data_IF_780768068753
#
_entry.id   IF_780768068753
#
_cell.length_a   1.000
_cell.length_b   1.000
_cell.length_c   1.000
_cell.angle_alpha   90.00
_cell.angle_beta   90.00
_cell.angle_gamma   90.00
#
_symmetry.space_group_name_H-M   'P 1'
#
loop_
_entity.id
_entity.type
_entity.pdbx_description
1 polymer ?
#
# COMPACT_ATOMS: atom_id res chain seq x y z
N UNK A 1 4.48 15.85 5.64
CA UNK A 1 5.14 14.49 5.39
C UNK A 1 4.17 14.42 4.41
N UNK A 2 4.01 13.38 3.04
CA UNK A 2 3.44 13.11 2.06
C UNK A 2 2.82 11.64 2.56
N UNK A 3 1.36 11.86 2.45
CA UNK A 3 0.78 10.40 3.07
C UNK A 3 0.35 9.42 2.22
N UNK A 4 0.30 9.90 0.70
CA UNK A 4 0.10 9.28 0.23
C UNK A 4 0.34 9.78 -1.27
N UNK A 5 0.66 8.63 -2.45
CA UNK A 5 0.99 9.23 -3.81
C UNK A 5 -0.08 9.38 -4.93
N UNK A 6 -0.19 10.70 -5.81
CA UNK A 6 -1.07 10.81 -6.90
C UNK A 6 -0.25 9.89 -8.16
N UNK A 7 -1.71 9.01 -8.53
CA UNK A 7 -1.57 8.05 -9.68
C UNK A 7 -0.86 8.84 -11.06
N UNK A 8 -0.66 10.16 -11.27
CA UNK A 8 0.13 10.39 -12.46
C UNK A 8 1.56 10.62 -11.45
N UNK A 9 1.81 11.21 -10.54
CA UNK A 9 3.39 11.13 -9.45
C UNK A 9 4.01 9.77 -10.23
N UNK A 10 2.99 8.88 -9.11
CA UNK A 10 3.43 7.70 -9.38
C UNK A 10 4.01 6.83 -10.87
N UNK A 11 3.05 7.21 -12.04
CA UNK A 11 3.57 6.80 -13.24
C UNK A 11 4.57 7.30 -14.05
N UNK A 12 5.29 8.83 -13.38
CA UNK A 12 6.49 9.15 -13.66
C UNK A 12 7.40 8.82 -12.56
N UNK A 13 7.42 8.04 -11.62
CA UNK A 13 8.43 7.36 -10.41
C UNK A 13 8.69 6.24 -11.29
N UNK A 14 7.38 5.59 -12.41
CA UNK A 14 7.92 3.69 -12.59
C UNK A 14 8.61 4.57 -14.09
N UNK A 15 8.36 5.43 -15.06
CA UNK A 15 8.93 5.52 -15.86
C UNK A 15 10.21 5.83 -15.60
N UNK A 16 10.75 6.90 -14.97
CA UNK A 16 11.84 6.98 -14.46
C UNK A 16 13.22 6.58 -14.15
N UNK A 17 12.18 5.40 -13.54
CA UNK A 17 12.81 3.70 -13.07
C UNK A 17 13.00 3.84 -11.80
N UNK A 18 12.95 4.97 -10.72
CA UNK A 18 12.87 5.57 -8.81
C UNK A 18 11.85 4.66 -8.53
N UNK A 19 10.81 4.43 -8.79
CA UNK A 19 9.92 3.25 -8.27
C UNK A 19 10.62 2.13 -8.61
N UNK A 20 10.73 1.10 -7.11
CA UNK A 20 11.46 0.02 -7.72
C UNK A 20 10.40 -1.20 -6.86
N UNK A 21 10.00 -0.97 -5.92
CA UNK A 21 9.74 -1.72 -4.66
C UNK A 21 8.30 -1.25 -4.10
N UNK A 22 7.51 -2.45 -4.44
CA UNK A 22 5.72 -2.26 -4.23
C UNK A 22 5.01 -3.25 -3.43
N UNK A 23 4.33 -2.27 -2.49
CA UNK A 23 3.82 -3.29 -1.34
C UNK A 23 2.25 -2.96 -1.88
N UNK A 24 1.42 -4.56 -1.77
CA UNK A 24 -0.30 -4.60 -1.70
C UNK A 24 -0.42 -5.27 -0.18
N UNK A 25 -1.23 -4.81 0.40
CA UNK A 25 -1.47 -4.56 2.06
C UNK A 25 -2.97 -4.02 1.85
N UNK A 26 -4.01 -4.63 2.72
CA UNK A 26 -4.79 -4.30 3.12
C UNK A 26 -5.30 -2.94 3.74
N UNK A 27 -6.11 -2.34 2.90
CA UNK A 27 -6.23 -0.74 3.12
C UNK A 27 -6.02 -0.31 4.43
N UNK A 28 -6.86 -0.91 5.62
CA UNK A 28 -7.50 -0.54 6.72
C UNK A 28 -5.61 -0.24 7.98
N UNK A 29 -4.46 -0.83 6.71
CA UNK A 29 -3.36 -0.75 7.74
C UNK A 29 -2.44 0.52 7.35
N UNK A 30 -3.37 1.78 6.61
CA UNK A 30 -2.81 2.41 6.21
C UNK A 30 -4.01 4.06 6.72
N UNK A 31 -3.32 4.65 7.58
CA UNK A 31 -3.71 6.19 7.80
C UNK A 31 -4.86 6.13 6.77
N UNK A 32 -6.03 7.10 7.05
CA UNK A 32 -6.70 7.81 6.22
C UNK A 32 -7.61 6.74 5.23
N UNK A 33 -7.15 5.50 5.25
CA UNK A 33 -8.40 4.70 4.47
C UNK A 33 -9.59 4.60 5.08
N UNK A 34 -10.67 5.01 4.37
CA UNK A 34 -11.90 4.91 4.60
C UNK A 34 -12.93 3.50 3.91
N UNK A 35 -12.24 2.53 3.47
CA UNK A 35 -13.25 1.67 3.22
C UNK A 35 -12.27 0.06 3.00
N UNK A 36 -12.85 -0.48 3.32
CA UNK A 36 -11.48 -1.75 3.70
C UNK A 36 -11.76 -2.31 1.83
N UNK A 37 -10.79 -3.43 2.02
CA UNK A 37 -9.98 -3.72 0.66
C UNK A 37 -8.60 -3.84 0.56
N UNK A 38 -7.95 -3.77 -0.68
CA UNK A 38 -6.59 -3.71 -0.98
C UNK A 38 -6.14 -2.48 -1.24
N UNK A 39 -4.85 -1.98 -1.29
CA UNK A 39 -4.62 -0.75 -1.53
C UNK A 39 -2.74 -1.16 -2.32
N UNK A 40 -2.23 -0.64 -3.22
CA UNK A 40 -1.11 -0.56 -3.69
C UNK A 40 -0.26 0.52 -2.80
N UNK A 41 1.13 0.32 -2.68
CA UNK A 41 1.93 1.57 -2.38
C UNK A 41 3.33 1.07 -2.70
N UNK A 42 3.89 2.57 -2.46
CA UNK A 42 5.50 2.25 -3.25
C UNK A 42 6.28 2.91 -2.51
N UNK A 43 7.48 2.29 -2.57
CA UNK A 43 8.79 2.70 -1.24
C UNK A 43 9.26 4.06 -1.73
N UNK A 44 9.26 4.68 -0.71
CA UNK A 44 10.13 6.11 -0.91
C UNK A 44 11.09 6.16 0.06
N UNK A 45 11.96 5.85 0.05
CA UNK A 45 12.95 6.06 1.25
C UNK A 45 12.39 4.65 2.12
N UNK A 46 12.33 5.17 3.62
CA UNK A 46 12.14 4.73 4.37
C UNK A 46 10.78 4.62 4.44
N UNK A 47 9.75 5.30 3.97
CA UNK A 47 8.26 4.70 3.90
C UNK A 47 7.67 4.11 2.78
N UNK A 48 6.53 3.74 3.04
CA UNK A 48 5.71 3.21 1.99
C UNK A 48 4.88 3.93 1.89
N UNK A 49 4.67 4.75 0.77
CA UNK A 49 3.49 5.75 -0.08
C UNK A 49 1.89 4.97 -0.32
N UNK A 50 0.76 4.92 -0.14
CA UNK A 50 -0.47 4.32 -0.86
C UNK A 50 -0.61 5.22 -1.86
N UNK A 51 -1.21 4.40 -3.10
CA UNK A 51 -1.60 4.81 -4.03
C UNK A 51 -3.27 6.07 -3.36
N UNK A 52 -3.61 7.07 -3.91
CA UNK A 52 -4.52 8.34 -3.76
C UNK A 52 -5.32 8.02 -5.00
N UNK A 53 -6.61 8.17 -4.58
CA UNK A 53 -7.43 8.78 -5.79
C UNK A 53 -8.07 9.98 -5.68
N UNK A 54 -8.64 10.57 -6.80
CA UNK A 54 -8.82 12.11 -7.21
C UNK A 54 -9.84 12.57 -6.11
N UNK A 55 -10.47 11.22 -5.77
CA UNK A 55 -11.89 11.46 -4.55
C UNK A 55 -11.39 11.12 -3.12
N UNK A 56 -10.61 10.14 -2.97
CA UNK A 56 -10.50 9.13 -1.37
C UNK A 56 -9.00 9.28 -1.58
N UNK A 57 -8.59 9.88 -0.05
CA UNK A 57 -6.78 9.90 0.10
C UNK A 57 -6.24 8.59 -0.17
N UNK A 58 -6.71 7.28 0.11
CA UNK A 58 -6.40 6.02 -0.65
C UNK A 58 -7.58 5.35 -1.23
N UNK A 59 -6.55 5.15 -2.49
CA UNK A 59 -7.36 4.42 -3.64
C UNK A 59 -7.79 2.75 -2.82
N UNK A 60 -8.83 2.45 -2.90
CA UNK A 60 -8.94 1.18 -2.42
C UNK A 60 -9.55 0.29 -3.61
N UNK A 61 -9.02 -0.99 -3.57
CA UNK A 61 -9.83 -1.75 -4.69
C UNK A 61 -10.59 -3.42 -3.54
N UNK A 62 -11.49 -3.23 -4.37
CA UNK A 62 -12.13 -4.59 -3.38
C UNK A 62 -11.66 -6.37 -3.65
N UNK A 63 -11.20 -5.98 -5.09
CA UNK A 63 -10.53 -7.27 -5.41
C UNK A 63 -9.04 -7.17 -5.22
N UNK A 64 -8.01 -8.26 -5.61
CA UNK A 64 -6.95 -8.15 -5.70
C UNK A 64 -6.52 -8.12 -7.14
N UNK A 65 -7.80 -9.23 -7.89
CA UNK A 65 -7.28 -9.00 -9.47
C UNK A 65 -7.20 -7.56 -10.26
N UNK A 66 -8.51 -6.98 -9.33
CA UNK A 66 -8.42 -5.71 -10.14
C UNK A 66 -7.31 -4.12 -9.81
N UNK A 67 -6.51 -4.83 -8.11
CA UNK A 67 -5.39 -4.11 -8.25
C UNK A 67 -4.18 -4.79 -8.99
N UNK A 68 -4.23 -5.91 -9.55
CA UNK A 68 -2.91 -6.34 -10.61
C UNK A 68 -3.37 -5.67 -11.43
N UNK A 69 -4.38 -5.89 -12.37
CA UNK A 69 -4.79 -5.21 -13.35
C UNK A 69 -4.37 -3.75 -13.51
N UNK A 70 -4.51 -3.24 -12.71
CA UNK A 70 -3.84 -1.61 -12.43
C UNK A 70 -2.49 -1.97 -12.39
N UNK A 71 -1.80 -2.75 -11.78
CA UNK A 71 -0.41 -2.42 -11.58
C UNK A 71 0.13 -2.44 -12.87
N UNK A 72 -0.33 -3.62 -13.61
CA UNK A 72 0.03 -4.49 -14.90
C UNK A 72 0.03 -2.88 -15.93
N UNK A 73 -0.87 -2.42 -16.03
CA UNK A 73 -1.43 -1.20 -16.82
C UNK A 73 -0.19 0.24 -16.44
N UNK A 74 0.20 0.06 -15.71
CA UNK A 74 1.12 1.46 -14.89
C UNK A 74 2.87 0.72 -15.14
N UNK A 75 2.70 -0.92 -15.60
CA UNK A 75 4.10 -1.23 -16.11
C UNK A 75 4.71 -1.70 -14.55
N UNK A 76 3.81 -1.71 -13.28
CA UNK A 76 4.59 -2.72 -12.37
C UNK A 76 4.44 -4.36 -12.55
N UNK A 77 5.55 -5.21 -12.67
CA UNK A 77 5.71 -6.31 -13.25
C UNK A 77 5.78 -7.48 -11.70
N UNK A 78 6.03 -6.80 -11.26
CA UNK A 78 6.29 -7.24 -9.27
C UNK A 78 5.48 -6.96 -8.27
N UNK A 79 5.36 -7.01 -7.52
CA UNK A 79 4.85 -6.54 -6.19
C UNK A 79 5.01 -7.44 -5.17
N UNK A 80 5.12 -7.07 -3.86
CA UNK A 80 5.05 -7.91 -2.66
C UNK A 80 3.04 -8.01 -1.87
N UNK A 81 2.40 -9.10 -1.75
CA UNK A 81 0.95 -9.04 -1.26
C UNK A 81 1.65 -9.12 0.65
N UNK A 82 1.01 -8.70 1.22
CA UNK A 82 1.18 -8.72 3.00
C UNK A 82 -0.39 -9.12 2.67
N UNK A 83 -0.55 -10.57 3.33
CA UNK A 83 -1.42 -11.40 3.62
C UNK A 83 -2.00 -11.05 5.26
N UNK A 84 -2.36 -9.98 6.00
CA UNK A 84 -2.73 -9.90 7.73
C UNK A 84 -3.72 -11.50 7.95
N UNK A 85 -2.53 -11.98 8.59
CA UNK A 85 -2.76 -13.52 9.09
C UNK A 85 -1.88 -13.23 9.88
N UNK A 86 -1.93 -12.72 10.97
CA UNK A 86 -1.28 -13.06 12.74
C UNK A 86 -1.23 -11.70 13.14
N UNK A 87 -2.09 -11.46 14.18
CA UNK A 87 -1.95 -11.38 15.30
C UNK A 87 -0.32 -12.22 16.24
N UNK A 88 0.67 -11.29 16.49
CA UNK A 88 1.51 -11.70 17.28
C UNK A 88 0.95 -11.35 18.68
N UNK A 89 0.15 -12.49 19.20
CA UNK A 89 0.10 -13.26 20.86
C UNK A 89 0.09 -11.95 21.56
N UNK A 90 -0.33 -11.76 22.61
CA UNK A 90 -0.08 -10.88 23.63
C UNK A 90 1.02 -11.16 24.24
N UNK A 91 1.76 -9.94 24.93
CA UNK A 91 2.45 -10.02 25.73
C UNK A 91 2.38 -9.77 27.18
N UNK A 92 1.50 -10.51 27.78
CA UNK A 92 1.20 -10.05 29.47
C UNK A 92 2.75 -9.68 30.21
N UNK A 93 3.75 -8.31 30.44
CA UNK A 93 4.43 -8.11 30.83
C UNK A 93 4.03 -8.58 32.58
N UNK A 94 4.75 -10.15 32.60
CA UNK A 94 4.76 -10.12 34.24
C UNK A 94 5.88 -9.28 34.67
N UNK A 95 5.52 -8.26 35.86
CA UNK A 95 5.89 -7.34 36.96
C UNK A 95 5.75 -7.77 38.02
N UNK A 96 5.96 -9.04 38.73
CA UNK A 96 5.60 -9.47 40.04
C UNK A 96 7.50 -8.23 40.26
N UNK A 97 7.01 -7.81 41.15
CA UNK A 97 8.07 -7.56 42.42
C UNK A 97 7.00 -6.36 43.53
#
# INVERSE_FOLDING_TARGET
>A
MREAIYPEALELLIKSGTARDFLVRPARQFPGAQRDGWTLAVRQGAYWLPVRSKREPIRVWARLDTLERYANELGITAFTVELSGSEPSTNPSSGRS
#
